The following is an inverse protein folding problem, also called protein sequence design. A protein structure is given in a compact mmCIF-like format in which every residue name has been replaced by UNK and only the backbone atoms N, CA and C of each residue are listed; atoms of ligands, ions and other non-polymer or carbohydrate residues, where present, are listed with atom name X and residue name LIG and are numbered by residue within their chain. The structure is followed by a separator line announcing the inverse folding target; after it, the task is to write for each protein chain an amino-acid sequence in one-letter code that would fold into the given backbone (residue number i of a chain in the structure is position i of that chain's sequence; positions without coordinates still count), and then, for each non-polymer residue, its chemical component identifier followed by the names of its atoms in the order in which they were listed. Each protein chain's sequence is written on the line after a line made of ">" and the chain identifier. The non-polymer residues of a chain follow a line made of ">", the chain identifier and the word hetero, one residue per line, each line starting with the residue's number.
data_IF_381995600253
#
_entry.id   IF_381995600253
#
_cell.length_a   1.000
_cell.length_b   1.000
_cell.length_c   1.000
_cell.angle_alpha   90.00
_cell.angle_beta   90.00
_cell.angle_gamma   90.00
#
_symmetry.space_group_name_H-M   'P 1'
#
loop_
_entity.id
_entity.type
_entity.pdbx_description
1 polymer ?
#
# COMPACT_ATOMS: atom_id res chain seq x y z
N UNK A 1 -5.32 9.30 5.54
CA UNK A 1 -5.89 9.12 3.64
C UNK A 1 -5.24 10.66 2.93
N UNK A 2 -4.60 9.91 1.77
CA UNK A 2 -4.10 11.16 1.14
C UNK A 2 -5.46 12.08 0.58
N UNK A 3 -5.74 13.28 0.78
CA UNK A 3 -6.81 13.90 0.26
C UNK A 3 -6.60 14.16 -1.24
N UNK A 4 -5.15 14.30 -1.87
CA UNK A 4 -5.03 14.91 -3.15
C UNK A 4 -4.61 13.74 -4.30
N UNK A 5 -5.53 12.62 -4.05
CA UNK A 5 -5.14 11.18 -4.81
C UNK A 5 -6.24 11.39 -5.46
N UNK A 6 -6.21 12.39 -7.02
CA UNK A 6 -7.50 12.04 -7.68
C UNK A 6 -7.60 11.15 -8.84
N UNK A 7 -8.33 10.10 -8.15
CA UNK A 7 -8.69 8.73 -8.95
C UNK A 7 -9.67 8.75 -10.27
N UNK A 8 -9.02 8.44 -11.22
CA UNK A 8 -10.39 8.30 -12.41
C UNK A 8 -11.64 7.41 -11.43
N UNK A 9 -12.82 8.01 -12.00
CA UNK A 9 -14.22 7.57 -11.53
C UNK A 9 -14.23 6.07 -11.68
N UNK A 10 -13.89 5.64 -12.73
CA UNK A 10 -13.41 4.43 -12.82
C UNK A 10 -12.27 3.47 -12.34
N UNK A 11 -11.75 4.00 -11.28
CA UNK A 11 -10.86 3.22 -10.75
C UNK A 11 -11.44 1.97 -9.51
N UNK A 12 -10.96 0.83 -10.40
CA UNK A 12 -11.36 -0.09 -9.44
C UNK A 12 -10.03 -0.43 -8.90
N UNK A 13 -10.61 -0.45 -6.99
CA UNK A 13 -9.27 -0.42 -6.10
C UNK A 13 -8.10 -2.09 -6.82
N UNK A 14 -7.31 -2.12 -6.50
CA UNK A 14 -6.33 -3.36 -6.84
C UNK A 14 -6.26 -4.74 -6.21
N UNK A 15 -7.15 -5.97 -6.37
CA UNK A 15 -6.75 -6.94 -5.70
C UNK A 15 -5.14 -7.53 -5.21
N UNK A 16 -4.81 -7.09 -4.33
CA UNK A 16 -3.85 -7.13 -3.89
C UNK A 16 -3.42 -8.37 -2.94
N UNK A 17 -2.53 -9.43 -3.74
CA UNK A 17 -1.96 -10.73 -2.35
C UNK A 17 -1.36 -9.82 -1.36
N UNK A 18 -2.05 -10.79 -0.40
CA UNK A 18 -1.86 -9.59 0.74
C UNK A 18 -0.25 -10.39 1.48
N UNK A 19 0.27 -9.31 2.20
CA UNK A 19 1.23 -9.44 3.39
C UNK A 19 0.99 -9.86 5.02
N UNK A 20 1.13 -11.12 5.21
CA UNK A 20 0.69 -11.57 6.78
C UNK A 20 2.52 -11.31 7.68
N UNK A 21 3.66 -10.73 7.16
CA UNK A 21 4.57 -10.63 7.88
C UNK A 21 5.42 -12.15 7.91
N UNK A 22 4.88 -13.02 7.47
CA UNK A 22 6.40 -14.46 6.87
C UNK A 22 7.10 -14.40 5.79
N UNK A 23 6.53 -13.90 4.83
CA UNK A 23 6.62 -13.86 3.30
C UNK A 23 7.59 -13.16 3.09
N UNK A 24 8.83 -13.10 2.24
CA UNK A 24 10.03 -12.17 1.63
C UNK A 24 9.29 -10.82 1.45
N UNK A 25 9.87 -9.98 2.48
CA UNK A 25 9.48 -8.36 2.54
C UNK A 25 9.55 -7.82 0.83
N UNK A 26 11.03 -7.93 0.19
CA UNK A 26 11.93 -7.19 -0.58
C UNK A 26 10.71 -7.87 -1.96
N UNK A 27 10.16 -9.09 -2.19
CA UNK A 27 9.59 -9.74 -2.69
C UNK A 27 8.07 -9.43 -2.85
N UNK A 28 7.52 -9.09 -1.53
CA UNK A 28 6.41 -8.55 -1.83
C UNK A 28 6.33 -7.13 -2.39
N UNK A 29 7.03 -6.24 -1.80
CA UNK A 29 7.54 -5.10 -2.39
C UNK A 29 7.24 -4.58 -3.64
N UNK A 30 8.05 -5.91 -4.56
CA UNK A 30 8.41 -6.04 -5.75
C UNK A 30 7.11 -6.02 -6.63
N UNK A 31 6.15 -7.47 -5.97
CA UNK A 31 4.84 -7.45 -6.33
C UNK A 31 3.98 -6.17 -6.45
N UNK A 32 4.04 -5.78 -5.50
CA UNK A 32 2.74 -4.46 -4.77
C UNK A 32 3.13 -3.40 -5.88
N UNK A 33 4.43 -3.22 -6.37
CA UNK A 33 4.57 -2.06 -6.79
C UNK A 33 4.08 -2.35 -8.60
N UNK A 34 4.37 -3.57 -8.75
CA UNK A 34 3.92 -4.19 -10.15
C UNK A 34 3.03 -4.13 -10.42
N UNK A 35 1.74 -4.90 -8.92
CA UNK A 35 0.53 -4.18 -9.38
C UNK A 35 -0.05 -3.23 -9.80
N UNK A 36 0.48 -2.19 -9.23
CA UNK A 36 -0.11 -0.94 -9.33
C UNK A 36 0.64 -0.28 -10.43
N UNK A 37 1.49 -0.98 -10.91
CA UNK A 37 1.99 -0.23 -12.17
C UNK A 37 1.61 -0.48 -13.73
N UNK A 38 0.51 -1.40 -13.81
CA UNK A 38 -0.31 -1.68 -14.35
C UNK A 38 -1.82 -1.25 -14.40
N UNK A 39 -1.84 -0.64 -13.67
CA UNK A 39 -2.69 0.42 -13.59
C UNK A 39 -2.47 1.77 -13.39
N UNK A 40 -1.59 2.15 -13.78
CA UNK A 40 -0.19 3.96 -14.36
C UNK A 40 -0.52 4.60 -12.89
N UNK A 41 -0.32 3.91 -11.68
CA UNK A 41 0.29 4.51 -10.66
C UNK A 41 0.95 5.45 -10.33
N UNK A 42 0.96 6.74 -9.81
CA UNK A 42 1.63 7.75 -9.09
C UNK A 42 1.80 7.10 -8.03
N UNK A 43 3.44 7.74 -7.31
CA UNK A 43 3.86 7.24 -6.05
C UNK A 43 2.32 7.39 -4.78
N UNK A 44 1.70 8.62 -5.43
CA UNK A 44 0.91 8.19 -3.63
C UNK A 44 -0.58 7.53 -3.96
N UNK A 45 -0.58 6.85 -4.82
CA UNK A 45 -1.48 5.40 -4.97
C UNK A 45 -0.70 4.34 -4.42
N UNK A 46 0.80 4.21 -4.51
CA UNK A 46 1.52 3.45 -4.28
C UNK A 46 1.76 3.29 -2.29
N UNK A 47 1.75 4.83 -1.78
CA UNK A 47 1.28 4.98 -0.23
C UNK A 47 -0.39 4.95 0.27
N UNK A 48 -0.62 5.03 -0.66
CA UNK A 48 -2.42 5.26 -0.29
C UNK A 48 -2.91 3.47 0.23
N UNK A 49 -2.37 2.93 -1.32
CA UNK A 49 -3.01 1.70 -0.77
C UNK A 49 -2.37 0.54 -0.34
N UNK A 50 -1.27 1.43 0.64
CA UNK A 50 0.27 0.24 1.10
C UNK A 50 -0.33 -0.39 1.89
N UNK A 51 -1.76 -0.30 3.03
CA UNK A 51 -2.23 -0.78 3.98
C UNK A 51 -3.41 -1.91 3.92
N UNK A 52 -3.59 -1.41 2.64
CA UNK A 52 -4.69 -2.79 2.00
C UNK A 52 -4.02 -4.07 1.43
N UNK A 53 -2.76 -3.79 1.04
CA UNK A 53 -1.74 -5.29 0.49
C UNK A 53 -1.22 -5.83 2.19
N UNK A 54 -1.76 -4.85 3.10
CA UNK A 54 -1.73 -5.90 4.55
C UNK A 54 -2.12 -6.67 5.42
N UNK A 55 -1.98 -7.85 6.01
CA UNK A 55 -3.11 -8.40 6.90
C UNK A 55 -2.38 -8.90 8.05
N UNK A 56 -3.26 -9.42 9.08
CA UNK A 56 -2.47 -10.04 10.53
C UNK A 56 -1.79 -9.19 11.20
N UNK A 57 -0.60 -9.61 11.34
CA UNK A 57 0.75 -9.08 12.05
C UNK A 57 1.03 -8.00 11.83
N UNK A 58 1.47 -8.05 10.08
CA UNK A 58 1.69 -7.13 9.15
C UNK A 58 1.09 -5.52 9.00
N UNK A 59 -0.49 -6.00 9.22
CA UNK A 59 -1.86 -4.47 9.28
C UNK A 59 -1.55 -3.91 10.52
N UNK A 60 -1.31 -4.85 11.50
CA UNK A 60 -1.36 -4.41 13.23
C UNK A 60 -0.24 -3.11 13.48
N UNK A 61 1.32 -3.96 12.57
CA UNK A 61 2.60 -3.53 13.22
C UNK A 61 2.23 -1.80 12.14
N UNK A 62 1.55 -1.75 10.75
CA UNK A 62 1.15 -0.67 10.41
C UNK A 62 0.51 0.40 10.76
N UNK A 63 -0.11 -0.23 11.57
CA UNK A 63 -1.78 0.47 12.37
C UNK A 63 -0.54 1.40 13.35
N UNK A 64 -0.35 0.85 14.30
CA UNK A 64 0.62 0.71 15.51
C UNK A 64 2.05 1.92 14.75
N UNK A 65 2.46 2.23 13.67
CA UNK A 65 3.07 3.21 13.52
C UNK A 65 2.76 4.54 14.14
N UNK A 66 3.58 5.52 15.15
CA UNK A 66 3.23 6.70 15.47
C UNK A 66 3.88 6.97 13.76
N UNK A 67 2.86 7.86 13.71
CA UNK A 67 2.76 8.88 12.42
C UNK A 67 3.39 10.30 12.84
N UNK A 68 3.67 10.32 14.24
CA UNK A 68 3.85 12.13 14.77
C UNK A 68 5.49 12.48 13.88
N UNK A 69 6.40 11.17 13.57
CA UNK A 69 7.48 11.89 13.63
C UNK A 69 7.93 11.39 12.08
N UNK A 70 7.00 10.82 11.07
CA UNK A 70 7.31 11.13 9.56
C UNK A 70 7.09 12.68 9.02
N UNK A 71 6.94 13.33 9.41
CA UNK A 71 7.12 14.58 8.79
C UNK A 71 8.65 15.54 9.42
N UNK A 72 9.07 14.98 10.46
CA UNK A 72 10.35 15.80 10.85
C UNK A 72 11.41 15.71 9.91
#
# INVERSE_FOLDING_TARGET
>A
MFPHVHLPIDFKTPKFKKYDGYEDPVAHLKRYCNQLKGAGSKEELLMTYFGESLMGIASEWFIDQDTSNWYT
#
